data_IF_362112203526
#
_entry.id   IF_362112203526
#
_cell.length_a   1.000
_cell.length_b   1.000
_cell.length_c   1.000
_cell.angle_alpha   90.00
_cell.angle_beta   90.00
_cell.angle_gamma   90.00
#
_symmetry.space_group_name_H-M   'P 1'
#
loop_
_entity.id
_entity.type
_entity.pdbx_description
1 polymer ?
#
# COMPACT_ATOMS: atom_id res chain seq x y z
N UNK A 1 -10.04 11.40 -14.08
CA UNK A 1 -11.09 11.10 -13.57
C UNK A 1 -11.23 11.99 -11.90
N UNK A 2 -12.60 12.25 -11.42
CA UNK A 2 -12.94 12.53 -10.38
C UNK A 2 -12.19 11.89 -9.28
N UNK A 3 -11.23 12.55 -8.54
CA UNK A 3 -10.42 11.68 -7.11
C UNK A 3 -11.90 11.97 -6.19
N UNK A 4 -12.08 10.88 -5.95
CA UNK A 4 -13.50 11.19 -4.58
C UNK A 4 -12.76 11.24 -3.81
N UNK A 5 -12.64 12.37 -2.79
CA UNK A 5 -12.94 12.64 -1.10
C UNK A 5 -12.52 11.26 -0.09
N UNK A 6 -11.60 11.01 0.59
CA UNK A 6 -11.47 9.73 1.74
C UNK A 6 -12.96 9.54 1.88
N UNK A 7 -13.71 10.13 2.84
CA UNK A 7 -14.82 9.84 3.23
C UNK A 7 -16.05 9.87 2.22
N UNK A 8 -15.98 10.18 1.21
CA UNK A 8 -16.89 10.27 -0.28
C UNK A 8 -16.80 8.69 -0.40
N UNK A 9 -15.32 7.98 -0.86
CA UNK A 9 -15.03 6.74 -1.20
C UNK A 9 -15.64 6.03 -0.01
N UNK A 10 -15.59 6.23 1.22
CA UNK A 10 -15.91 5.31 2.39
C UNK A 10 -16.83 5.24 2.59
N UNK A 11 -17.95 6.39 1.84
CA UNK A 11 -19.71 5.80 2.48
C UNK A 11 -20.00 5.10 1.40
N UNK A 12 -19.39 5.47 0.09
CA UNK A 12 -19.89 4.61 -0.84
C UNK A 12 -19.31 3.18 -1.05
N UNK A 13 -18.46 2.91 -0.17
CA UNK A 13 -18.05 1.31 0.05
C UNK A 13 -18.75 0.97 1.25
N UNK A 14 -19.17 1.74 2.39
CA UNK A 14 -20.41 1.14 3.10
C UNK A 14 -21.92 0.83 1.92
N UNK A 15 -21.90 1.37 1.21
CA UNK A 15 -23.53 1.18 0.50
C UNK A 15 -22.97 -0.06 -0.14
N UNK A 16 -22.10 -0.55 -0.91
CA UNK A 16 -21.70 -1.44 -1.74
C UNK A 16 -21.87 -2.50 -0.94
N UNK A 17 -21.13 -2.29 0.35
CA UNK A 17 -21.06 -3.49 1.26
C UNK A 17 -22.29 -4.20 1.98
N UNK A 18 -23.37 -3.05 2.32
CA UNK A 18 -24.77 -3.43 2.39
C UNK A 18 -25.32 -3.91 1.35
N UNK A 19 -25.43 -3.38 0.70
CA UNK A 19 -25.99 -3.87 -0.56
C UNK A 19 -25.63 -5.25 -1.12
N UNK A 20 -24.10 -5.92 -0.83
CA UNK A 20 -23.91 -7.50 -1.09
C UNK A 20 -24.22 -8.25 -0.06
N UNK A 21 -24.82 -7.37 1.35
CA UNK A 21 -25.40 -8.29 2.15
C UNK A 21 -26.77 -8.62 2.11
N UNK A 22 -27.40 -7.73 1.01
CA UNK A 22 -28.79 -7.90 1.08
C UNK A 22 -30.11 -7.54 2.17
N UNK A 23 -29.30 -7.06 3.26
CA UNK A 23 -29.65 -6.74 4.36
C UNK A 23 -29.26 -5.18 4.66
N UNK A 24 -30.17 -4.15 5.40
CA UNK A 24 -30.12 -3.28 6.25
C UNK A 24 -28.90 -3.32 7.12
N UNK A 25 -27.99 -2.86 7.15
CA UNK A 25 -26.75 -2.89 8.44
C UNK A 25 -26.51 -1.60 8.84
N UNK A 26 -25.56 -1.83 9.88
CA UNK A 26 -25.36 -0.64 11.05
C UNK A 26 -23.84 -0.04 10.47
N UNK A 27 -23.74 1.00 10.97
CA UNK A 27 -22.29 1.52 11.08
C UNK A 27 -21.39 0.47 11.68
N UNK A 28 -22.00 0.37 12.85
CA UNK A 28 -21.16 -0.70 13.93
C UNK A 28 -20.70 -1.75 13.14
N UNK A 29 -21.87 -2.46 12.81
CA UNK A 29 -21.74 -4.19 11.88
C UNK A 29 -20.99 -3.63 10.70
N UNK A 30 -20.71 -2.19 10.30
CA UNK A 30 -19.15 -2.02 9.57
C UNK A 30 -18.35 -1.98 9.60
N UNK A 31 -17.69 -1.25 10.88
CA UNK A 31 -16.99 -0.63 11.90
C UNK A 31 -16.16 -2.27 12.06
N UNK A 32 -17.17 -3.31 12.93
CA UNK A 32 -17.30 -4.28 13.26
C UNK A 32 -16.39 -5.51 11.93
N UNK A 33 -16.49 -5.49 10.77
CA UNK A 33 -16.24 -6.00 9.78
C UNK A 33 -15.27 -5.31 9.04
N UNK A 34 -14.95 -4.61 9.59
CA UNK A 34 -13.36 -3.04 9.06
C UNK A 34 -12.44 -3.77 10.43
N UNK A 35 -13.02 -4.31 11.34
CA UNK A 35 -11.64 -4.16 12.39
C UNK A 35 -11.49 -2.76 12.89
N UNK A 36 -12.29 -2.01 13.15
CA UNK A 36 -12.31 -0.90 13.82
C UNK A 36 -13.59 -0.07 14.62
N UNK A 37 -13.03 0.39 15.26
CA UNK A 37 -14.31 0.77 16.39
C UNK A 37 -15.21 2.29 15.40
N UNK A 38 -16.73 1.81 16.09
CA UNK A 38 -17.77 2.84 15.32
C UNK A 38 -17.41 4.07 15.17
N UNK A 39 -16.95 4.38 16.95
CA UNK A 39 -16.59 6.20 16.62
C UNK A 39 -15.57 6.06 15.73
N UNK A 40 -14.58 5.55 15.55
CA UNK A 40 -13.23 5.57 14.88
C UNK A 40 -13.65 5.99 13.30
N UNK A 41 -14.67 4.85 12.99
CA UNK A 41 -14.89 4.89 11.48
C UNK A 41 -16.19 6.13 11.46
N UNK A 42 -17.31 6.73 12.64
CA UNK A 42 -17.45 7.53 11.96
C UNK A 42 -16.73 9.41 11.68
N UNK A 43 -15.34 9.06 12.79
CA UNK A 43 -14.53 10.23 12.26
C UNK A 43 -14.34 10.41 11.05
N UNK A 44 -14.03 9.07 10.36
CA UNK A 44 -13.53 9.01 9.10
C UNK A 44 -14.32 9.22 8.11
N UNK A 45 -15.72 9.07 8.20
CA UNK A 45 -16.69 9.48 7.38
C UNK A 45 -16.93 11.05 7.29
N UNK A 46 -16.79 11.75 8.62
CA UNK A 46 -16.96 13.18 8.83
C UNK A 46 -15.56 13.64 8.36
N UNK A 47 -14.80 13.20 8.13
CA UNK A 47 -13.58 13.93 7.41
C UNK A 47 -12.76 14.52 8.76
N UNK A 48 -13.15 14.18 10.22
CA UNK A 48 -12.22 14.49 11.21
C UNK A 48 -10.96 14.37 11.32
N UNK A 49 -10.90 13.06 10.92
CA UNK A 49 -9.67 12.46 10.84
C UNK A 49 -9.24 11.49 9.85
N UNK A 50 -7.83 11.23 9.60
CA UNK A 50 -7.58 10.37 8.37
C UNK A 50 -6.86 8.71 9.36
N UNK A 51 -7.07 8.15 8.57
CA UNK A 51 -6.89 7.15 9.47
C UNK A 51 -4.86 6.53 9.43
N UNK A 52 -4.25 5.69 10.33
CA UNK A 52 -3.06 5.62 10.60
C UNK A 52 -2.76 4.56 9.77
N UNK A 53 -1.23 4.04 9.36
CA UNK A 53 -0.95 3.50 8.34
C UNK A 53 -1.46 1.52 8.52
N UNK A 54 -1.79 1.21 9.92
CA UNK A 54 -2.25 0.55 10.54
C UNK A 54 -3.89 0.03 10.16
N UNK A 55 -4.48 1.11 10.24
CA UNK A 55 -5.60 1.48 9.79
C UNK A 55 -6.32 1.48 8.54
N UNK A 56 -5.48 1.50 7.56
CA UNK A 56 -5.08 2.02 6.14
C UNK A 56 -5.04 0.62 5.63
N UNK A 57 -4.27 -0.16 6.45
CA UNK A 57 -4.06 -1.34 6.09
C UNK A 57 -5.10 -2.65 6.34
N UNK A 58 -5.62 -2.37 7.44
CA UNK A 58 -7.11 -3.44 7.97
C UNK A 58 -8.43 -2.98 6.74
N UNK A 59 -8.56 -1.49 6.45
CA UNK A 59 -9.24 -1.21 5.65
C UNK A 59 -8.78 -1.70 4.18
N UNK A 60 -7.55 -1.66 3.24
CA UNK A 60 -7.25 -2.13 2.27
C UNK A 60 -7.70 -3.78 2.04
N UNK A 61 -7.35 -4.43 3.68
CA UNK A 61 -7.84 -5.57 3.70
C UNK A 61 -9.21 -5.91 3.29
N UNK A 62 -10.15 -5.51 3.68
CA UNK A 62 -11.45 -5.45 3.57
C UNK A 62 -12.22 -4.52 2.09
N UNK A 63 -11.60 -3.60 1.75
CA UNK A 63 -12.16 -2.74 0.98
C UNK A 63 -11.75 -2.47 -0.42
N UNK A 64 -10.41 -3.33 -0.48
CA UNK A 64 -8.96 -3.19 -1.75
C UNK A 64 -8.36 -1.94 -1.70
N UNK A 65 -6.85 -2.04 -2.70
CA UNK A 65 -6.36 -1.32 -2.26
C UNK A 65 -6.19 0.16 -2.59
N UNK A 66 -7.56 0.31 -3.32
CA UNK A 66 -8.16 1.75 -4.01
C UNK A 66 -7.47 2.75 -2.71
N UNK A 67 -7.73 2.26 -1.31
CA UNK A 67 -7.52 3.27 -0.13
C UNK A 67 -6.40 3.78 -0.25
N UNK A 68 -5.18 3.34 -0.83
CA UNK A 68 -3.85 3.93 -0.58
C UNK A 68 -4.00 4.97 -1.68
N UNK A 69 -4.14 4.81 -2.82
CA UNK A 69 -4.68 5.91 -3.99
C UNK A 69 -5.17 6.91 -3.58
N UNK A 70 -6.59 6.81 -3.12
CA UNK A 70 -7.46 7.86 -2.59
C UNK A 70 -7.07 8.51 -1.11
N UNK A 71 -6.03 8.13 -0.58
CA UNK A 71 -5.05 8.51 0.69
C UNK A 71 -3.96 9.55 0.32
N UNK A 72 -3.36 8.98 -0.69
CA UNK A 72 -2.25 9.35 -1.52
C UNK A 72 -1.12 9.16 -1.03
N UNK A 73 -1.26 7.69 -0.50
CA UNK A 73 -0.59 6.54 0.16
C UNK A 73 0.27 5.88 -1.34
N UNK A 74 1.72 5.26 -0.47
CA UNK A 74 2.35 4.12 -1.62
C UNK A 74 1.50 3.30 -0.96
N UNK A 75 1.03 2.06 -2.01
CA UNK A 75 0.88 0.72 -1.82
C UNK A 75 2.03 0.16 -1.56
N UNK A 76 1.83 -1.01 -0.35
CA UNK A 76 2.90 -1.47 0.31
C UNK A 76 3.20 -2.50 -1.11
N UNK A 77 4.34 -2.46 -1.52
CA UNK A 77 5.27 -3.19 -2.58
C UNK A 77 4.75 -4.89 -2.27
N UNK A 78 3.62 -5.87 -2.89
CA UNK A 78 3.89 -6.80 -3.11
C UNK A 78 5.01 -7.62 -2.37
N UNK A 79 5.99 -7.07 -3.61
CA UNK A 79 7.16 -8.20 -3.66
C UNK A 79 8.01 -7.97 -2.13
N UNK A 80 8.24 -6.97 -1.31
CA UNK A 80 8.72 -6.32 -0.01
C UNK A 80 7.80 -7.04 1.10
N UNK A 81 6.76 -7.06 0.70
CA UNK A 81 5.86 -7.63 1.90
C UNK A 81 5.69 -9.44 1.91
N UNK A 82 5.95 -10.17 0.55
CA UNK A 82 6.57 -11.60 0.86
C UNK A 82 7.59 -11.40 1.43
N UNK A 83 8.99 -10.82 1.32
CA UNK A 83 10.09 -11.09 1.37
C UNK A 83 9.80 -10.99 2.73
N UNK A 84 9.71 -9.84 3.35
CA UNK A 84 9.18 -9.62 5.14
C UNK A 84 8.20 -11.06 5.76
N UNK A 85 7.09 -11.45 5.10
CA UNK A 85 6.16 -11.92 5.69
C UNK A 85 6.59 -13.78 6.00
N UNK A 86 8.11 -13.84 4.79
CA UNK A 86 8.80 -15.14 4.75
C UNK A 86 9.72 -15.17 5.18
N UNK A 87 10.35 -13.89 6.38
CA UNK A 87 11.91 -13.80 6.29
C UNK A 87 11.99 -14.54 7.96
N UNK A 88 11.53 -15.03 8.84
CA UNK A 88 11.54 -15.80 9.72
C UNK A 88 11.99 -17.37 9.45
N UNK A 89 11.39 -17.71 8.22
CA UNK A 89 11.60 -18.80 7.70
C UNK A 89 12.76 -19.45 6.85
N UNK A 90 13.41 -17.97 6.51
CA UNK A 90 14.61 -18.32 6.03
C UNK A 90 15.70 -18.44 7.11
N UNK A 91 16.34 -19.47 6.49
CA UNK A 91 17.79 -19.48 7.32
C UNK A 91 18.61 -18.63 7.63
N UNK A 92 19.61 -18.78 8.25
CA UNK A 92 20.66 -17.12 8.28
C UNK A 92 21.40 -17.34 6.83
N UNK A 93 22.22 -18.62 6.57
CA UNK A 93 22.62 -18.19 5.18
C UNK A 93 21.41 -17.78 3.61
N UNK A 94 20.37 -18.50 3.85
CA UNK A 94 19.64 -17.77 3.07
C UNK A 94 19.33 -16.48 3.18
N UNK A 95 18.94 -15.69 4.02
CA UNK A 95 19.17 -13.94 4.62
C UNK A 95 20.25 -13.68 4.02
N UNK A 96 21.22 -14.26 4.55
CA UNK A 96 22.54 -13.80 3.68
C UNK A 96 23.14 -13.58 2.02
N UNK A 97 22.49 -14.22 1.58
CA UNK A 97 22.42 -14.59 0.06
C UNK A 97 21.45 -13.94 -0.05
N UNK A 98 19.95 -13.30 -0.02
CA UNK A 98 18.88 -12.73 -0.15
C UNK A 98 19.74 -11.14 -0.22
N UNK A 99 20.93 -10.88 0.27
CA UNK A 99 21.07 -9.38 1.20
C UNK A 99 22.29 -9.40 -0.45
N UNK A 100 23.12 -10.60 -0.14
CA UNK A 100 24.31 -10.17 -1.11
C UNK A 100 23.70 -10.07 -2.57
N UNK A 101 22.59 -10.71 -3.01
CA UNK A 101 21.74 -10.76 -4.04
C UNK A 101 21.52 -9.23 -4.43
N UNK A 102 20.83 -8.70 -3.19
CA UNK A 102 20.38 -6.88 -3.62
C UNK A 102 21.43 -5.77 -3.74
N UNK A 103 22.85 -6.52 -3.02
CA UNK A 103 23.59 -5.60 -2.96
C UNK A 103 24.20 -5.69 -4.21
N UNK A 104 24.42 -7.10 -4.86
CA UNK A 104 24.99 -7.07 -6.01
C UNK A 104 24.36 -6.28 -7.30
N UNK A 105 22.67 -6.31 -7.27
CA UNK A 105 22.09 -5.62 -8.45
C UNK A 105 22.19 -4.19 -8.08
N UNK A 106 22.11 -3.91 -6.67
CA UNK A 106 22.50 -2.32 -6.51
C UNK A 106 23.56 -1.74 -7.28
N UNK A 107 24.66 -2.39 -7.16
CA UNK A 107 26.18 -1.95 -7.67
C UNK A 107 26.14 -2.29 -9.09
N UNK A 108 25.29 -3.16 -10.13
CA UNK A 108 25.62 -3.34 -11.45
C UNK A 108 24.69 -1.97 -11.71
N UNK A 109 23.47 -1.60 -11.77
CA UNK A 109 22.49 -0.96 -11.58
C UNK A 109 23.58 0.71 -11.80
N UNK A 110 24.65 1.04 -10.57
CA UNK A 110 25.08 2.14 -10.88
C UNK A 110 25.97 2.35 -12.17
N UNK A 111 27.04 1.36 -11.91
CA UNK A 111 27.73 1.22 -12.94
C UNK A 111 27.31 1.32 -14.32
N UNK A 112 26.38 0.89 -14.54
CA UNK A 112 25.72 0.40 -16.22
C UNK A 112 25.15 2.12 -15.98
N UNK A 113 24.75 2.87 -15.32
CA UNK A 113 24.77 4.25 -14.74
C UNK A 113 25.61 5.20 -15.42
N UNK A 114 26.67 4.97 -14.63
CA UNK A 114 28.09 5.64 -15.05
C UNK A 114 28.40 5.59 -16.30
N UNK A 115 28.34 4.03 -17.06
CA UNK A 115 29.19 4.10 -18.52
C UNK A 115 28.30 5.05 -19.42
N UNK A 116 26.85 5.67 -18.84
CA UNK A 116 26.21 6.17 -20.44
C UNK A 116 26.47 7.41 -20.50
N UNK A 117 27.07 8.19 -19.11
CA UNK A 117 27.35 9.62 -18.78
C UNK A 117 28.88 10.03 -19.33
N UNK A 118 29.51 9.15 -19.61
CA UNK A 118 30.92 9.12 -20.28
C UNK A 118 30.79 9.11 -21.74
N UNK A 119 30.35 9.20 -22.61
CA UNK A 119 30.44 8.99 -24.32
C UNK A 119 30.92 10.59 -24.55
N UNK A 120 32.27 11.23 -25.15
CA UNK A 120 33.34 12.12 -25.12
C UNK A 120 32.24 12.97 -26.60
N UNK A 121 31.73 13.91 -27.15
CA UNK A 121 31.22 14.68 -27.69
C UNK A 121 32.70 14.80 -28.34
N UNK A 122 32.71 13.52 -29.75
CA UNK A 122 33.81 14.44 -30.44
C UNK A 122 33.17 15.09 -31.03
N UNK A 123 33.69 15.98 -31.31
CA UNK A 123 33.44 17.39 -32.36
C UNK A 123 34.98 17.34 -33.10
N UNK A 124 34.40 16.75 -34.27
CA UNK A 124 35.76 16.93 -35.58
C UNK A 124 36.08 18.24 -35.74
N UNK A 125 37.08 18.23 -36.67
CA UNK A 125 37.69 19.43 -36.93
C UNK A 125 37.59 20.47 -38.00
#
# INVERSE_FOLDING_TARGET
>A
METLEFPAWLEQKYIEWQSARGKRATLAQFADHLGLSAPLLSHYLNGIRKPTRENTRKLAQRLGPEVYDILGLQHPDPKLRFITRNWSQLTAEQQQQLLAAAEKLLKAGNEESASRTGRPKKTDR
#
